data_IF_079489605946
#
_entry.id   IF_079489605946
#
_cell.length_a   1.000
_cell.length_b   1.000
_cell.length_c   1.000
_cell.angle_alpha   90.00
_cell.angle_beta   90.00
_cell.angle_gamma   90.00
#
_symmetry.space_group_name_H-M   'P 1'
#
loop_
_entity.id
_entity.type
_entity.pdbx_description
1 polymer ?
#
# COMPACT_ATOMS: atom_id res chain seq x y z
N UNK A 1 -12.02 -2.92 6.97
CA UNK A 1 -10.68 -3.33 6.74
C UNK A 1 -10.31 -1.46 6.77
N UNK A 2 -8.88 -1.34 6.99
CA UNK A 2 -8.45 -0.31 6.33
C UNK A 2 -7.85 -0.36 4.71
N UNK A 3 -8.82 0.99 4.49
CA UNK A 3 -8.15 1.06 3.18
C UNK A 3 -7.15 1.96 2.42
N UNK A 4 -6.34 2.18 4.05
CA UNK A 4 -5.05 2.85 3.68
C UNK A 4 -4.39 2.45 4.45
N UNK A 5 -2.53 2.60 3.60
CA UNK A 5 -1.73 1.86 4.30
C UNK A 5 -0.65 3.56 4.20
N UNK A 6 -0.01 3.08 4.62
CA UNK A 6 0.99 4.34 4.80
C UNK A 6 2.70 3.39 4.88
N UNK A 7 3.08 3.69 3.76
CA UNK A 7 4.74 3.29 3.66
C UNK A 7 5.32 4.17 5.03
N UNK A 8 6.64 3.56 5.19
CA UNK A 8 7.23 3.65 6.61
C UNK A 8 8.85 4.58 5.68
N UNK A 9 9.06 4.34 4.43
CA UNK A 9 10.21 5.06 4.14
C UNK A 9 11.26 4.24 5.11
N UNK A 10 11.52 3.28 5.30
CA UNK A 10 12.08 2.86 6.40
C UNK A 10 13.67 2.05 5.72
N UNK A 11 13.38 1.75 4.51
CA UNK A 11 14.40 1.12 3.81
C UNK A 11 15.88 1.59 2.74
N UNK A 12 16.57 1.20 2.75
CA UNK A 12 17.53 1.67 2.17
C UNK A 12 17.12 2.56 0.98
N UNK A 13 18.08 3.95 0.74
CA UNK A 13 17.61 4.21 -0.46
C UNK A 13 15.97 5.24 -0.69
N UNK A 14 15.22 5.10 0.46
CA UNK A 14 14.32 5.48 1.10
C UNK A 14 13.09 4.63 0.53
N UNK A 15 13.13 3.83 0.23
CA UNK A 15 11.91 2.53 0.04
C UNK A 15 11.66 2.37 1.32
N UNK A 16 10.07 1.44 0.68
CA UNK A 16 9.16 0.86 2.10
C UNK A 16 9.47 -0.54 2.31
N UNK A 17 10.22 -0.81 3.41
CA UNK A 17 10.23 -2.15 3.87
C UNK A 17 9.61 -2.73 4.62
N UNK A 18 9.10 -1.62 5.53
CA UNK A 18 7.53 -1.96 6.20
C UNK A 18 6.23 -1.00 5.93
N UNK A 19 5.16 -0.94 6.22
CA UNK A 19 3.90 -0.67 6.11
C UNK A 19 3.52 -0.72 7.94
N UNK A 20 2.83 0.61 7.84
CA UNK A 20 2.03 1.13 8.77
C UNK A 20 0.07 0.29 8.33
N UNK A 21 -0.33 0.08 8.82
CA UNK A 21 -1.39 -0.64 8.18
C UNK A 21 -2.41 -0.05 10.27
N UNK A 22 -3.51 1.23 9.82
CA UNK A 22 -4.01 1.81 10.85
C UNK A 22 -5.21 0.68 11.30
N UNK A 23 -5.00 0.17 12.64
CA UNK A 23 -6.04 -0.52 13.13
C UNK A 23 -5.04 -2.06 13.22
N UNK A 24 -3.58 -2.66 12.52
CA UNK A 24 -3.32 -3.45 12.90
C UNK A 24 -1.62 -3.15 13.23
N UNK A 25 -0.98 -1.94 12.86
CA UNK A 25 0.08 -1.86 13.00
C UNK A 25 1.28 -2.03 11.94
N UNK A 26 2.48 -2.25 12.49
CA UNK A 26 3.46 -1.93 11.03
C UNK A 26 3.60 -3.25 11.04
N UNK A 27 3.72 -3.56 9.63
CA UNK A 27 3.85 -4.87 8.62
C UNK A 27 4.84 -4.73 7.94
N UNK A 28 5.65 -6.21 7.57
CA UNK A 28 6.83 -5.77 7.03
C UNK A 28 6.19 -5.76 5.29
N UNK A 29 6.99 -5.89 3.82
CA UNK A 29 6.62 -6.05 3.02
C UNK A 29 6.67 -6.79 2.29
N UNK A 30 7.79 -7.99 2.76
CA UNK A 30 7.58 -9.50 1.73
C UNK A 30 5.93 -10.07 2.84
N UNK A 31 5.82 -9.82 3.85
CA UNK A 31 4.47 -10.23 4.27
C UNK A 31 3.32 -9.48 4.04
N UNK A 32 3.55 -8.31 3.50
CA UNK A 32 1.94 -7.76 3.69
C UNK A 32 2.06 -8.15 1.81
N UNK A 33 3.21 -8.09 0.99
CA UNK A 33 3.10 -8.55 -0.76
C UNK A 33 2.47 -9.96 -0.44
N UNK A 34 2.68 -10.77 0.16
CA UNK A 34 2.20 -12.60 0.38
C UNK A 34 0.50 -12.56 0.66
N UNK A 35 0.62 -11.08 1.73
CA UNK A 35 -1.11 -11.77 2.02
C UNK A 35 -1.68 -10.77 0.77
N UNK A 36 -1.06 -10.10 0.42
CA UNK A 36 -1.98 -9.52 -0.74
C UNK A 36 -2.31 -10.60 -2.19
N UNK A 37 -0.93 -11.23 -2.30
CA UNK A 37 -1.13 -12.20 -3.27
C UNK A 37 -2.07 -13.40 -2.74
N UNK A 38 -2.08 -13.59 -2.31
CA UNK A 38 -3.36 -14.47 -1.00
C UNK A 38 -4.75 -14.10 -1.16
N UNK A 39 -5.00 -12.47 -1.34
CA UNK A 39 -6.04 -11.95 -1.31
C UNK A 39 -6.98 -11.58 -0.02
N UNK A 40 -6.21 -11.75 1.01
CA UNK A 40 -6.17 -11.06 1.97
C UNK A 40 -6.66 -9.73 2.28
N UNK A 41 -6.47 -8.79 1.09
CA UNK A 41 -6.21 -7.21 1.17
C UNK A 41 -7.09 -6.72 0.17
N UNK A 42 -7.89 -6.77 -0.09
CA UNK A 42 -8.66 -6.60 -1.75
C UNK A 42 -8.53 -4.88 -2.21
N UNK A 43 -8.32 -3.91 -1.17
CA UNK A 43 -8.06 -2.56 -0.90
C UNK A 43 -6.35 -2.52 -1.58
N UNK A 44 -6.03 -3.28 -2.07
CA UNK A 44 -4.46 -3.05 -1.88
C UNK A 44 -3.82 -3.68 -3.39
N UNK A 45 -3.24 -3.18 -4.08
CA UNK A 45 -2.46 -3.70 -5.06
C UNK A 45 -1.40 -3.71 -4.74
N UNK A 46 -0.04 -4.85 -5.49
CA UNK A 46 1.07 -5.05 -5.55
C UNK A 46 1.51 -4.00 -7.02
N UNK A 47 2.31 -3.42 -7.13
CA UNK A 47 3.19 -3.11 -7.92
C UNK A 47 5.04 -3.72 -8.01
N UNK A 48 5.79 -3.67 -8.80
CA UNK A 48 6.69 -3.69 -9.20
C UNK A 48 7.21 -2.50 -9.67
N UNK A 49 8.90 -2.29 -8.72
CA UNK A 49 9.18 -1.38 -9.37
C UNK A 49 11.34 -1.72 -9.03
N UNK A 50 11.70 -1.57 -10.32
CA UNK A 50 13.69 -2.44 -10.11
C UNK A 50 13.64 -3.60 -8.99
N UNK A 51 13.05 -4.31 -10.29
CA UNK A 51 12.91 -5.84 -9.37
C UNK A 51 12.16 -6.40 -8.19
N UNK A 52 11.54 -5.29 -7.33
CA UNK A 52 11.47 -5.47 -6.21
C UNK A 52 9.83 -5.18 -6.12
N UNK A 53 8.73 -5.82 -5.46
CA UNK A 53 7.37 -5.62 -5.44
C UNK A 53 7.61 -4.94 -4.22
N UNK A 54 6.22 -4.14 -4.18
CA UNK A 54 5.65 -3.49 -2.77
C UNK A 54 4.29 -3.17 -3.01
N UNK A 55 4.07 -2.71 -1.66
CA UNK A 55 2.32 -2.31 -1.83
C UNK A 55 1.43 -1.18 -1.50
N UNK A 56 0.76 -0.98 -2.53
CA UNK A 56 -0.04 0.34 -2.44
C UNK A 56 -1.46 0.17 -2.04
N UNK A 57 -1.93 1.21 -1.50
CA UNK A 57 -3.48 0.99 -1.35
C UNK A 57 -4.16 1.43 -2.44
N UNK A 58 -5.09 0.96 -3.02
CA UNK A 58 -6.20 1.19 -4.03
C UNK A 58 -6.17 2.52 -3.95
N UNK A 59 -6.47 3.57 -5.36
CA UNK A 59 -7.19 5.10 -5.15
C UNK A 59 -8.05 4.45 -4.87
N UNK A 60 -8.97 4.90 -3.72
CA UNK A 60 -9.93 5.18 -3.49
C UNK A 60 -10.85 6.56 -4.47
N UNK A 61 -11.57 5.93 -5.15
CA UNK A 61 -12.47 5.95 -6.54
C UNK A 61 -13.26 7.35 -6.29
N UNK A 62 -12.74 7.84 -4.67
CA UNK A 62 -13.69 9.26 -4.34
C UNK A 62 -13.10 10.27 -5.42
N UNK A 63 -13.98 10.39 -6.58
CA UNK A 63 -13.70 11.70 -7.26
C UNK A 63 -13.67 13.36 -6.45
N UNK A 64 -13.90 12.99 -5.38
CA UNK A 64 -14.37 14.27 -4.19
C UNK A 64 -12.92 15.11 -4.45
N UNK A 65 -11.73 14.62 -4.83
CA UNK A 65 -10.93 16.18 -5.40
C UNK A 65 -10.40 15.81 -7.07
N UNK A 66 -11.49 15.32 -7.90
CA UNK A 66 -11.21 15.99 -9.10
C UNK A 66 -12.38 17.74 -9.51
N UNK A 67 -10.66 18.77 -9.62
CA UNK A 67 -10.76 19.69 -9.95
C UNK A 67 -11.89 20.44 -10.77
N UNK A 68 -12.31 19.12 -11.43
CA UNK A 68 -12.95 19.45 -12.57
C UNK A 68 -14.64 19.48 -12.79
N UNK A 69 -15.49 20.33 -11.79
CA UNK A 69 -16.61 20.53 -11.85
C UNK A 69 -16.97 21.74 -12.91
N UNK A 70 -16.45 21.60 -13.99
CA UNK A 70 -17.35 22.12 -15.12
C UNK A 70 -17.35 21.70 -16.11
#
# INVERSE_FOLDING_TARGET
MAKKIKGNQDGEGGRNDSYTIPGRGIVQREELVKEVEKGKHPDFSIYERDQEKFVRANPDSSQTNNVNRD
#
